data_IF_848055263529
#
_entry.id   IF_848055263529
#
_cell.length_a   1.000
_cell.length_b   1.000
_cell.length_c   1.000
_cell.angle_alpha   90.00
_cell.angle_beta   90.00
_cell.angle_gamma   90.00
#
_symmetry.space_group_name_H-M   'P 1'
#
loop_
_entity.id
_entity.type
_entity.pdbx_description
1 polymer ?
#
# COMPACT_ATOMS: atom_id res chain seq x y z
N UNK A 1 -40.08 19.84 1.30
CA UNK A 1 -39.00 20.75 0.84
C UNK A 1 -37.87 19.72 1.02
N UNK A 2 -37.29 19.78 -0.70
CA UNK A 2 -36.17 19.27 -1.10
C UNK A 2 -35.33 19.75 -1.37
N UNK A 3 -34.15 19.15 -0.55
CA UNK A 3 -32.55 19.75 -0.36
C UNK A 3 -32.04 19.93 -1.54
N UNK A 4 -31.83 21.07 -2.52
CA UNK A 4 -31.14 21.40 -3.51
C UNK A 4 -30.15 20.26 -3.73
N UNK A 5 -30.37 19.80 -4.77
CA UNK A 5 -29.15 18.44 -5.77
C UNK A 5 -28.71 19.74 -6.36
N UNK A 6 -27.19 19.73 -6.41
CA UNK A 6 -26.80 20.38 -7.48
C UNK A 6 -26.12 19.30 -8.59
N UNK A 7 -25.71 18.86 -9.70
CA UNK A 7 -25.70 18.83 -10.73
C UNK A 7 -25.09 18.92 -11.92
N UNK A 8 -23.79 18.79 -12.27
CA UNK A 8 -23.75 18.99 -12.95
C UNK A 8 -22.97 18.28 -14.08
N UNK A 9 -23.10 17.86 -15.20
CA UNK A 9 -22.62 17.13 -16.86
C UNK A 9 -22.04 17.66 -17.70
N UNK A 10 -20.54 17.74 -17.71
CA UNK A 10 -19.98 17.97 -18.92
C UNK A 10 -20.05 16.61 -20.20
N UNK A 11 -20.70 16.70 -20.89
CA UNK A 11 -19.95 15.50 -22.39
C UNK A 11 -19.48 16.49 -23.91
N UNK A 12 -18.30 16.07 -24.07
CA UNK A 12 -18.25 16.42 -25.63
C UNK A 12 -16.63 17.33 -26.15
N UNK A 13 -16.48 17.76 -27.03
CA UNK A 13 -15.35 18.21 -27.48
C UNK A 13 -13.68 18.43 -26.79
N UNK A 14 -12.77 18.40 -26.97
CA UNK A 14 -11.45 18.54 -26.37
C UNK A 14 -11.54 20.41 -25.41
N UNK A 15 -11.17 19.68 -24.16
CA UNK A 15 -11.51 20.19 -22.97
C UNK A 15 -12.89 20.34 -21.95
N UNK A 16 -13.73 19.02 -21.86
CA UNK A 16 -14.96 18.87 -21.03
C UNK A 16 -14.01 19.22 -19.38
N UNK A 17 -14.43 20.56 -18.98
CA UNK A 17 -14.65 21.13 -17.87
C UNK A 17 -16.23 21.36 -16.78
N UNK A 18 -16.45 20.15 -15.88
CA UNK A 18 -17.65 20.30 -15.18
C UNK A 18 -17.11 20.73 -13.91
N UNK A 19 -17.79 22.15 -13.36
CA UNK A 19 -17.40 22.53 -12.18
C UNK A 19 -18.88 22.65 -11.29
N UNK A 20 -18.85 21.89 -9.98
CA UNK A 20 -19.85 22.58 -9.20
C UNK A 20 -19.37 22.96 -7.82
N UNK A 21 -20.23 23.75 -7.18
CA UNK A 21 -19.80 24.56 -5.83
C UNK A 21 -21.04 24.50 -5.44
N UNK A 22 -21.33 24.25 -4.28
CA UNK A 22 -22.53 24.21 -3.17
C UNK A 22 -23.92 23.33 -3.11
N UNK A 23 -24.66 23.47 -1.86
CA UNK A 23 -25.31 22.15 -1.70
C UNK A 23 -25.61 21.42 -1.09
N UNK A 24 -26.28 20.57 -0.53
CA UNK A 24 -26.29 18.99 0.25
C UNK A 24 -25.44 17.81 -0.21
N UNK A 25 -26.14 17.72 -1.63
CA UNK A 25 -25.67 16.85 -2.72
C UNK A 25 -24.97 17.50 -3.62
N UNK A 26 -23.81 17.65 -4.23
CA UNK A 26 -23.08 17.19 -5.57
C UNK A 26 -22.55 16.55 -5.84
N UNK A 27 -23.04 16.49 -7.41
CA UNK A 27 -22.50 15.55 -8.25
C UNK A 27 -21.90 16.46 -9.63
N UNK A 28 -20.43 16.25 -10.18
CA UNK A 28 -19.85 16.07 -10.94
C UNK A 28 -19.91 15.24 -12.46
N UNK A 29 -19.90 15.16 -13.39
CA UNK A 29 -19.45 14.24 -14.50
C UNK A 29 -19.23 14.67 -15.47
N UNK A 30 -18.01 14.10 -15.51
CA UNK A 30 -17.41 14.74 -16.85
C UNK A 30 -17.02 13.76 -17.99
N UNK A 31 -17.34 13.65 -18.99
CA UNK A 31 -17.03 12.85 -20.06
C UNK A 31 -16.70 13.66 -21.73
N UNK A 32 -15.33 13.20 -22.21
CA UNK A 32 -14.95 13.85 -23.46
C UNK A 32 -13.36 13.03 -23.85
N UNK A 33 -13.18 13.61 -24.44
CA UNK A 33 -11.86 13.64 -25.23
C UNK A 33 -11.18 15.13 -25.79
N UNK A 34 -9.85 15.65 -25.72
CA UNK A 34 -8.89 15.29 -24.96
C UNK A 34 -9.18 16.13 -24.02
N UNK A 35 -8.57 15.73 -22.37
CA UNK A 35 -8.69 16.44 -20.96
C UNK A 35 -10.05 16.48 -20.63
N UNK A 36 -10.50 15.52 -19.21
CA UNK A 36 -11.43 16.03 -18.85
C UNK A 36 -11.23 16.23 -17.19
N UNK A 37 -11.97 17.33 -16.54
CA UNK A 37 -11.57 17.64 -15.39
C UNK A 37 -13.14 17.98 -14.60
N UNK A 38 -12.97 16.93 -13.70
CA UNK A 38 -14.41 17.61 -12.68
C UNK A 38 -14.12 17.95 -11.33
N UNK A 39 -14.55 19.06 -10.80
CA UNK A 39 -14.47 19.31 -9.24
C UNK A 39 -15.62 19.59 -8.81
N UNK A 40 -15.85 18.81 -7.64
CA UNK A 40 -17.08 19.05 -6.82
C UNK A 40 -16.69 20.05 -5.21
N UNK A 41 -16.98 20.63 -5.09
CA UNK A 41 -17.01 21.42 -3.16
C UNK A 41 -18.48 22.00 -2.90
N UNK A 42 -18.12 20.94 -1.95
CA UNK A 42 -20.00 21.05 -1.40
C UNK A 42 -19.79 20.50 -0.03
N UNK A 43 -20.95 20.20 0.71
CA UNK A 43 -21.44 19.44 1.90
C UNK A 43 -22.47 19.71 1.78
N UNK A 44 -23.30 18.13 2.29
CA UNK A 44 -22.49 17.30 2.95
C UNK A 44 -21.89 16.06 1.47
N UNK A 45 -22.41 15.63 0.97
CA UNK A 45 -21.79 14.68 -0.54
C UNK A 45 -21.59 15.23 -1.57
N UNK A 46 -20.19 14.65 -1.86
CA UNK A 46 -20.15 15.30 -3.01
C UNK A 46 -19.27 13.99 -3.42
N UNK A 47 -19.82 13.59 -5.11
CA UNK A 47 -19.16 13.22 -5.96
C UNK A 47 -18.86 13.50 -7.34
N UNK A 48 -17.79 12.99 -7.53
CA UNK A 48 -16.99 13.54 -8.89
C UNK A 48 -16.44 12.53 -9.75
N UNK A 49 -17.05 12.27 -10.81
CA UNK A 49 -16.55 10.99 -11.80
C UNK A 49 -16.11 11.91 -13.31
N UNK A 50 -15.31 11.61 -13.58
CA UNK A 50 -14.51 12.03 -14.75
C UNK A 50 -14.19 10.48 -15.55
N UNK A 51 -14.99 10.45 -17.09
CA UNK A 51 -14.64 9.27 -17.66
C UNK A 51 -13.72 9.94 -18.85
N UNK A 52 -12.55 9.96 -19.40
CA UNK A 52 -11.88 10.20 -20.83
C UNK A 52 -10.62 10.34 -21.06
N UNK A 53 -10.45 10.49 -22.52
CA UNK A 53 -8.71 10.09 -23.16
C UNK A 53 -8.22 11.71 -23.02
N UNK A 54 -7.31 12.20 -23.20
CA UNK A 54 -5.69 11.58 -22.67
C UNK A 54 -5.83 11.68 -21.03
N UNK A 55 -6.34 13.12 -20.90
CA UNK A 55 -6.16 13.11 -19.65
C UNK A 55 -7.21 13.42 -18.87
N UNK A 56 -7.22 12.67 -17.62
CA UNK A 56 -8.62 12.80 -16.34
C UNK A 56 -8.27 13.08 -14.92
N UNK A 57 -8.40 14.29 -14.88
CA UNK A 57 -8.90 14.89 -13.53
C UNK A 57 -10.09 14.99 -12.82
N UNK A 58 -10.37 14.48 -11.66
CA UNK A 58 -10.96 14.11 -10.76
C UNK A 58 -10.94 15.16 -9.32
N UNK A 59 -11.29 15.76 -8.90
CA UNK A 59 -10.97 16.64 -7.82
C UNK A 59 -12.60 16.70 -7.06
N UNK A 60 -12.32 16.15 -5.40
CA UNK A 60 -13.30 16.40 -4.46
C UNK A 60 -13.23 17.16 -3.22
N UNK A 61 -13.67 18.43 -2.68
CA UNK A 61 -12.92 18.50 -1.55
C UNK A 61 -14.69 19.01 -0.67
N UNK A 62 -14.69 18.64 0.30
CA UNK A 62 -16.26 18.33 0.94
C UNK A 62 -16.26 17.27 2.37
N UNK A 63 -17.15 17.95 3.08
CA UNK A 63 -17.84 17.10 4.00
C UNK A 63 -19.23 16.92 4.43
N UNK A 64 -19.68 15.49 4.81
CA UNK A 64 -19.12 14.65 5.01
C UNK A 64 -18.52 13.27 3.74
N UNK A 65 -18.77 13.01 3.23
CA UNK A 65 -18.98 12.18 2.14
C UNK A 65 -18.31 12.59 0.94
N UNK A 66 -17.01 12.40 0.45
CA UNK A 66 -16.23 12.56 -0.49
C UNK A 66 -15.69 11.78 -1.19
N UNK A 67 -16.40 11.36 -2.87
CA UNK A 67 -15.79 10.78 -3.74
C UNK A 67 -15.56 10.73 -5.33
N UNK A 68 -14.37 10.50 -5.30
CA UNK A 68 -13.63 11.12 -6.55
C UNK A 68 -13.34 9.57 -7.39
N UNK A 69 -13.65 9.47 -8.65
CA UNK A 69 -13.44 8.45 -9.91
C UNK A 69 -13.17 9.08 -10.87
N UNK A 70 -11.89 8.77 -11.10
CA UNK A 70 -11.40 9.38 -12.52
C UNK A 70 -10.90 7.63 -13.18
N UNK A 71 -11.40 7.63 -14.63
CA UNK A 71 -11.30 7.27 -15.57
C UNK A 71 -10.32 7.51 -16.77
N UNK A 72 -9.41 6.82 -17.48
CA UNK A 72 -9.04 7.67 -18.37
C UNK A 72 -7.49 6.95 -18.66
N UNK A 73 -6.78 7.11 -19.89
CA UNK A 73 -5.69 6.52 -20.48
C UNK A 73 -5.30 7.92 -21.29
N UNK A 74 -3.66 8.49 -21.45
CA UNK A 74 -2.91 7.94 -20.56
C UNK A 74 -2.74 8.11 -18.87
N UNK A 75 -3.69 9.38 -18.57
CA UNK A 75 -2.90 10.40 -17.37
C UNK A 75 -4.23 10.28 -16.50
N UNK A 76 -4.18 9.11 -15.39
CA UNK A 76 -5.61 9.86 -14.48
C UNK A 76 -5.30 9.84 -13.24
N UNK A 77 -5.51 11.02 -13.19
CA UNK A 77 -5.49 12.00 -11.33
C UNK A 77 -7.07 12.15 -10.54
N UNK A 78 -7.22 11.39 -9.65
CA UNK A 78 -7.77 11.64 -8.62
C UNK A 78 -7.20 12.11 -7.44
N UNK A 79 -8.29 13.24 -6.82
CA UNK A 79 -8.00 13.49 -5.09
C UNK A 79 -9.24 13.87 -4.69
N UNK A 80 -9.16 13.40 -3.40
CA UNK A 80 -10.40 13.97 -2.31
C UNK A 80 -9.81 14.11 -1.09
N UNK A 81 -10.65 15.68 -0.53
CA UNK A 81 -10.21 16.00 0.70
C UNK A 81 -11.22 16.07 1.38
N UNK A 82 -12.10 15.47 2.36
CA UNK A 82 -12.92 15.68 3.05
C UNK A 82 -12.97 15.23 4.19
N UNK A 83 -13.16 15.14 5.53
CA UNK A 83 -13.79 14.50 6.26
C UNK A 83 -15.52 14.45 6.48
N UNK A 84 -15.92 12.97 7.15
CA UNK A 84 -15.69 11.92 7.60
C UNK A 84 -15.54 11.35 6.52
N UNK A 85 -15.36 10.59 5.38
CA UNK A 85 -15.29 9.91 4.49
C UNK A 85 -14.70 9.92 3.16
N UNK A 86 -12.97 9.53 3.22
CA UNK A 86 -13.08 10.18 1.74
C UNK A 86 -12.44 9.00 0.64
N UNK A 87 -13.34 8.40 0.08
CA UNK A 87 -12.78 7.49 -1.19
C UNK A 87 -12.28 8.36 -2.95
N UNK A 88 -10.88 7.70 -2.46
CA UNK A 88 -10.66 7.90 -4.07
C UNK A 88 -10.36 6.95 -4.78
N UNK A 89 -10.68 6.59 -6.31
CA UNK A 89 -10.61 5.63 -7.07
C UNK A 89 -10.53 6.27 -8.34
N UNK A 90 -9.08 5.51 -8.96
CA UNK A 90 -8.93 5.73 -10.28
C UNK A 90 -8.31 4.40 -11.19
N UNK A 91 -8.37 4.14 -12.81
CA UNK A 91 -8.40 3.64 -13.10
C UNK A 91 -7.80 4.09 -14.70
N UNK A 92 -6.92 3.64 -15.09
CA UNK A 92 -6.12 4.24 -16.37
C UNK A 92 -4.67 3.38 -16.56
N UNK A 93 -3.94 3.77 -17.88
CA UNK A 93 -2.92 3.54 -17.78
C UNK A 93 -2.54 4.87 -19.14
N UNK A 94 -1.10 5.10 -18.74
CA UNK A 94 0.16 4.76 -18.29
C UNK A 94 0.46 4.97 -16.81
N UNK A 95 -0.05 6.14 -16.43
CA UNK A 95 0.14 7.15 -15.03
C UNK A 95 -1.10 6.99 -14.30
N UNK A 96 -0.97 6.55 -13.23
CA UNK A 96 -2.28 6.53 -12.96
C UNK A 96 -1.87 6.94 -10.69
N UNK A 97 -2.56 7.84 -10.35
CA UNK A 97 -2.55 8.67 -9.38
C UNK A 97 -3.94 8.90 -8.76
N UNK A 98 -4.10 8.38 -7.25
CA UNK A 98 -4.71 8.34 -6.30
C UNK A 98 -4.24 9.15 -5.50
N UNK A 99 -4.82 10.34 -4.67
CA UNK A 99 -4.88 10.54 -2.98
C UNK A 99 -6.65 11.16 -2.41
N UNK A 100 -6.12 10.43 -1.24
CA UNK A 100 -7.65 10.70 -0.53
C UNK A 100 -6.84 11.35 1.11
N UNK A 101 -7.49 12.17 1.10
CA UNK A 101 -7.52 12.72 2.65
C UNK A 101 -8.21 13.26 3.11
N UNK A 102 -8.57 12.64 4.97
CA UNK A 102 -9.79 12.60 5.82
C UNK A 102 -9.66 11.89 6.81
N UNK A 103 -10.30 12.53 7.63
CA UNK A 103 -10.76 11.94 9.27
C UNK A 103 -11.73 11.47 9.04
N UNK A 104 -12.93 10.66 9.49
CA UNK A 104 -12.55 8.70 10.17
C UNK A 104 -11.62 7.81 9.13
N UNK A 105 -12.59 8.31 7.88
CA UNK A 105 -12.24 6.87 6.95
C UNK A 105 -11.59 6.85 5.39
N UNK A 106 -10.26 6.93 5.22
CA UNK A 106 -9.50 7.30 4.15
C UNK A 106 -9.45 6.19 3.22
N UNK A 107 -9.76 5.92 2.18
CA UNK A 107 -9.78 4.69 1.10
C UNK A 107 -8.85 5.20 -0.10
N UNK A 108 -8.32 4.58 -0.47
CA UNK A 108 -7.03 4.81 -1.44
C UNK A 108 -6.97 3.98 -2.64
N UNK A 109 -7.66 4.00 -3.88
CA UNK A 109 -6.96 2.80 -4.68
C UNK A 109 -6.87 3.02 -6.20
N UNK A 110 -5.55 2.66 -6.39
CA UNK A 110 -4.91 3.10 -7.97
C UNK A 110 -4.82 1.44 -8.74
N UNK A 111 -5.17 1.78 -9.92
CA UNK A 111 -5.03 0.48 -11.08
C UNK A 111 -4.57 0.97 -11.76
N UNK A 112 -3.60 0.58 -12.74
CA UNK A 112 -3.10 0.83 -13.94
C UNK A 112 -1.79 0.41 -14.02
N UNK A 113 -1.55 0.33 -15.81
CA UNK A 113 -0.25 -0.23 -16.22
C UNK A 113 -0.04 0.74 -17.23
N UNK A 114 1.85 1.43 -16.53
CA UNK A 114 2.30 1.35 -16.13
C UNK A 114 2.76 1.81 -14.58
N UNK A 115 2.26 2.46 -14.07
CA UNK A 115 2.96 3.59 -12.97
C UNK A 115 1.26 3.45 -11.92
N UNK A 116 1.57 2.94 -11.02
CA UNK A 116 0.47 2.94 -9.88
C UNK A 116 0.80 3.68 -8.49
N UNK A 117 0.03 4.81 -8.36
CA UNK A 117 0.36 5.45 -6.66
C UNK A 117 -0.51 5.48 -6.52
N UNK A 118 -0.72 5.40 -5.15
CA UNK A 118 -1.90 5.71 -4.23
C UNK A 118 -1.01 6.17 -2.45
N UNK A 119 -1.55 7.01 -2.61
CA UNK A 119 -1.32 7.60 -0.68
C UNK A 119 -3.23 7.87 -0.25
N UNK A 120 -3.09 7.21 1.22
CA UNK A 120 -3.83 7.76 1.86
C UNK A 120 -3.35 8.83 3.13
N UNK A 121 -4.14 9.39 3.93
CA UNK A 121 -3.75 10.08 5.16
C UNK A 121 -5.23 10.36 5.70
N UNK A 122 -5.35 9.71 7.22
CA UNK A 122 -6.54 10.14 7.66
C UNK A 122 -6.30 9.23 9.08
N UNK A 123 -7.20 10.00 9.67
CA UNK A 123 -7.47 8.97 11.24
C UNK A 123 -8.61 8.99 11.23
N UNK A 124 -9.04 8.04 11.94
CA UNK A 124 -8.44 6.78 12.17
C UNK A 124 -7.88 5.53 11.37
N UNK A 125 -9.50 5.55 10.44
CA UNK A 125 -8.71 4.49 9.15
C UNK A 125 -8.20 4.41 8.09
N UNK A 126 -6.95 4.32 7.44
CA UNK A 126 -6.40 4.31 6.60
C UNK A 126 -5.89 2.95 5.45
N UNK A 127 -6.86 3.20 4.72
CA UNK A 127 -6.55 2.20 3.34
C UNK A 127 -6.18 2.29 2.24
N UNK A 128 -4.85 2.24 2.03
CA UNK A 128 -4.64 2.17 0.53
C UNK A 128 -3.90 1.04 0.06
N UNK A 129 -4.42 0.71 -1.95
CA UNK A 129 -4.39 0.16 -2.26
C UNK A 129 -3.66 0.46 -3.88
N UNK A 130 -2.02 0.06 -4.37
CA UNK A 130 -1.71 0.43 -5.59
C UNK A 130 -2.13 -1.20 -6.25
N UNK A 131 -2.18 -1.39 -7.54
CA UNK A 131 -2.34 -2.35 -8.09
C UNK A 131 -1.29 -1.91 -9.62
N UNK A 132 -0.47 -2.57 -10.42
CA UNK A 132 0.20 -1.89 -11.79
C UNK A 132 1.42 -2.88 -11.91
N UNK A 133 1.56 -2.74 -12.84
CA UNK A 133 2.45 -3.32 -13.86
C UNK A 133 3.25 -2.19 -14.81
N UNK A 134 4.36 -1.77 -14.64
CA UNK A 134 5.60 -2.31 -13.68
C UNK A 134 5.52 -2.14 -12.15
N UNK A 135 5.22 -0.58 -12.08
CA UNK A 135 5.48 0.31 -11.15
C UNK A 135 4.50 -0.06 -10.11
N UNK A 136 4.38 -0.19 -8.76
CA UNK A 136 3.30 -0.27 -7.69
C UNK A 136 3.76 0.88 -6.32
N UNK A 137 3.27 1.86 -6.25
CA UNK A 137 3.57 2.85 -4.93
C UNK A 137 2.35 2.91 -4.34
N UNK A 138 2.44 1.91 -3.16
CA UNK A 138 1.53 2.31 -1.88
C UNK A 138 1.88 3.22 -0.53
N UNK A 139 1.16 4.27 -0.23
CA UNK A 139 1.81 4.66 1.17
C UNK A 139 0.01 4.80 1.83
N UNK A 140 -0.08 4.96 3.05
CA UNK A 140 -0.83 4.73 4.09
C UNK A 140 -0.19 5.20 5.25
N UNK A 141 -0.98 6.51 5.89
CA UNK A 141 -0.73 7.00 7.02
C UNK A 141 -1.95 7.50 7.46
N UNK A 142 -1.87 6.86 8.98
CA UNK A 142 -3.37 6.80 9.87
C UNK A 142 -3.18 6.61 11.31
N UNK A 143 -3.20 6.64 11.95
CA UNK A 143 -3.20 6.85 13.57
C UNK A 143 -4.99 6.58 14.12
N UNK A 144 -5.63 5.26 14.55
CA UNK A 144 -4.77 4.39 15.01
C UNK A 144 -4.58 3.41 13.72
N UNK A 145 -5.39 3.17 12.85
CA UNK A 145 -4.89 1.85 11.97
C UNK A 145 -4.65 2.31 10.18
N UNK A 146 -3.57 1.87 10.09
CA UNK A 146 -2.99 1.77 8.55
C UNK A 146 -2.89 0.77 7.79
N UNK A 147 -3.51 0.12 7.16
CA UNK A 147 -2.97 -1.02 5.96
C UNK A 147 -2.69 -0.23 4.16
N UNK A 148 -1.90 -0.81 4.22
CA UNK A 148 -1.10 -0.95 3.22
C UNK A 148 -0.87 -1.92 2.32
N UNK A 149 -1.70 -2.02 -0.01
CA UNK A 149 -1.19 -2.86 -0.47
C UNK A 149 -0.28 -2.45 -1.67
N UNK A 150 0.94 -3.24 -2.24
CA UNK A 150 0.67 -2.52 -3.11
C UNK A 150 0.81 -4.21 -3.97
N UNK A 151 0.23 -4.31 -5.59
CA UNK A 151 1.05 -5.83 -6.44
C UNK A 151 1.62 -5.09 -7.44
N UNK A 152 2.58 -5.55 -7.96
CA UNK A 152 3.00 -5.38 -9.64
C UNK A 152 4.16 -5.72 -9.81
N UNK A 153 4.36 -6.00 -10.82
CA UNK A 153 5.57 -7.05 -11.70
C UNK A 153 5.93 -6.25 -12.30
N UNK A 154 8.00 -5.60 -12.15
CA UNK A 154 8.93 -5.79 -10.70
C UNK A 154 8.63 -5.08 -9.62
N UNK A 155 8.32 -3.48 -9.61
CA UNK A 155 8.73 -2.95 -8.69
C UNK A 155 7.28 -2.40 -7.71
N UNK A 156 7.41 -3.14 -6.96
CA UNK A 156 6.33 -3.00 -5.80
C UNK A 156 7.21 -2.45 -4.02
N UNK A 157 6.37 -0.95 -4.22
CA UNK A 157 6.65 -0.90 -2.77
C UNK A 157 5.71 0.03 -1.89
N UNK A 158 5.24 -0.69 -0.70
CA UNK A 158 4.12 -0.56 0.13
C UNK A 158 5.12 0.03 1.56
N UNK A 159 4.59 1.10 1.91
CA UNK A 159 4.69 1.72 2.89
C UNK A 159 3.73 2.22 4.33
N UNK A 160 3.29 1.73 4.68
CA UNK A 160 2.48 1.67 6.21
C UNK A 160 2.97 2.53 7.58
N UNK A 161 2.30 3.52 7.72
CA UNK A 161 2.87 4.04 9.06
C UNK A 161 1.72 4.58 9.91
N UNK A 162 1.41 3.87 11.21
CA UNK A 162 0.18 4.16 12.14
C UNK A 162 0.79 3.77 13.61
N UNK A 163 -0.22 4.32 14.73
CA UNK A 163 -0.02 3.26 15.77
C UNK A 163 -1.62 3.40 16.52
N UNK A 164 -2.31 2.78 16.78
CA UNK A 164 -1.72 0.94 17.11
C UNK A 164 -1.14 0.32 16.57
N UNK A 165 -1.93 -0.15 15.16
CA UNK A 165 -2.14 -1.05 14.37
C UNK A 165 -1.62 -0.70 12.94
N UNK A 166 -0.28 -1.24 12.34
CA UNK A 166 -0.36 -1.14 10.38
C UNK A 166 0.34 -2.60 9.70
N UNK A 167 -0.63 -2.76 8.82
CA UNK A 167 0.12 -3.85 8.22
C UNK A 167 0.35 -3.31 6.70
N UNK A 168 1.31 -3.87 6.15
CA UNK A 168 2.02 -3.37 4.60
C UNK A 168 2.16 -5.29 4.27
N UNK A 169 1.25 -5.19 3.29
CA UNK A 169 1.46 -6.46 1.96
C UNK A 169 2.01 -5.66 0.74
N UNK A 170 3.18 -6.63 0.25
CA UNK A 170 4.25 -6.57 -0.92
C UNK A 170 3.66 -7.44 -1.35
N UNK A 171 3.32 -7.96 -2.66
CA UNK A 171 3.46 -8.54 -3.71
C UNK A 171 3.82 -8.55 -5.05
N UNK A 172 5.21 -9.11 -5.44
CA UNK A 172 5.72 -8.60 -6.55
C UNK A 172 6.80 -9.37 -7.39
N UNK A 173 7.06 -9.68 -8.51
CA UNK A 173 7.82 -10.31 -9.06
C UNK A 173 9.07 -9.13 -10.33
N UNK A 174 10.17 -9.27 -9.94
CA UNK A 174 11.22 -9.10 -8.98
C UNK A 174 11.45 -7.22 -8.44
N UNK A 175 11.91 -7.28 -7.02
CA UNK A 175 12.15 -6.46 -6.65
C UNK A 175 11.10 -6.09 -5.25
N UNK A 176 10.50 -6.23 -4.12
CA UNK A 176 9.47 -5.85 -3.41
C UNK A 176 10.24 -5.25 -2.28
N UNK A 177 9.36 -4.22 -1.70
CA UNK A 177 9.72 -3.27 -0.64
C UNK A 177 8.81 -3.12 -0.01
N UNK A 178 8.62 -3.73 1.52
CA UNK A 178 7.83 -3.80 2.56
C UNK A 178 8.19 -2.85 3.27
N UNK A 179 7.85 -1.52 4.11
CA UNK A 179 8.11 -1.16 5.22
C UNK A 179 7.00 -0.69 5.84
N UNK A 180 7.04 -1.02 7.17
CA UNK A 180 5.99 -0.41 8.39
C UNK A 180 7.11 0.15 9.41
N UNK A 181 6.22 0.92 9.90
CA UNK A 181 6.73 1.77 11.24
C UNK A 181 5.11 2.31 12.21
N UNK A 182 5.32 1.63 13.53
CA UNK A 182 4.14 2.19 14.44
C UNK A 182 4.26 1.30 15.59
N UNK A 183 4.08 1.06 16.58
CA UNK A 183 3.87 0.48 17.96
C UNK A 183 2.56 0.30 18.32
N UNK A 184 1.89 -0.99 18.66
CA UNK A 184 2.52 -2.13 19.21
C UNK A 184 2.34 -2.98 18.09
N UNK A 185 1.21 -3.17 17.14
CA UNK A 185 0.95 -4.40 16.42
C UNK A 185 1.23 -3.90 14.48
N UNK A 186 2.76 -4.37 14.80
CA UNK A 186 2.83 -4.12 13.34
C UNK A 186 3.24 -5.49 12.20
N UNK A 187 2.86 -5.67 11.13
CA UNK A 187 2.60 -7.06 10.67
C UNK A 187 3.32 -6.16 9.03
N UNK A 188 4.30 -6.70 8.23
CA UNK A 188 4.96 -6.83 7.21
C UNK A 188 4.72 -7.80 6.60
N UNK A 189 3.76 -8.18 5.00
CA UNK A 189 4.13 -9.58 4.57
C UNK A 189 4.80 -9.28 3.02
N UNK A 190 6.35 -9.65 2.84
CA UNK A 190 6.94 -9.53 0.98
C UNK A 190 6.53 -10.77 0.57
N UNK A 191 6.57 -10.87 -0.73
CA UNK A 191 6.09 -12.45 -1.31
C UNK A 191 6.99 -12.11 -2.20
N UNK A 192 7.90 -12.25 -2.97
CA UNK A 192 8.21 -12.02 -4.23
C UNK A 192 9.69 -12.73 -5.00
N UNK A 193 10.09 -13.44 -5.88
CA UNK A 193 11.04 -13.48 -6.49
C UNK A 193 12.10 -12.31 -6.96
N UNK A 194 13.43 -12.74 -6.98
CA UNK A 194 14.56 -12.29 -6.32
C UNK A 194 14.10 -10.81 -5.63
N UNK A 195 15.23 -10.54 -4.46
CA UNK A 195 15.16 -9.29 -3.91
C UNK A 195 14.52 -8.68 -3.03
N UNK A 196 13.40 -9.29 -2.01
CA UNK A 196 12.46 -8.90 -1.40
C UNK A 196 13.01 -8.08 -0.18
N UNK A 197 13.16 -7.12 0.35
CA UNK A 197 13.16 -6.64 1.26
C UNK A 197 12.23 -6.33 2.55
N UNK A 198 12.52 -6.48 3.61
CA UNK A 198 11.22 -6.63 4.52
C UNK A 198 11.77 -5.71 5.45
N UNK A 199 11.27 -4.41 6.20
CA UNK A 199 11.63 -3.60 7.18
C UNK A 199 10.38 -3.28 8.21
N UNK A 200 10.63 -3.91 9.49
CA UNK A 200 9.59 -3.64 10.67
C UNK A 200 10.56 -2.75 11.73
N UNK A 201 9.66 -1.64 12.02
CA UNK A 201 10.15 -0.89 13.41
C UNK A 201 8.73 -0.40 14.06
N UNK A 202 8.77 -1.20 15.38
CA UNK A 202 7.90 -1.03 16.47
C UNK A 202 8.37 -1.74 17.28
N UNK A 203 7.72 -1.05 18.48
CA UNK A 203 7.39 -1.43 20.07
C UNK A 203 6.21 -2.82 20.08
N UNK A 204 5.65 -3.47 21.55
CA UNK A 204 5.95 -4.63 21.36
C UNK A 204 4.74 -5.94 20.73
N UNK A 205 5.49 -6.62 19.94
CA UNK A 205 4.83 -7.10 18.87
C UNK A 205 5.06 -7.10 17.32
N UNK A 206 6.10 -6.76 16.97
CA UNK A 206 6.59 -7.29 15.72
C UNK A 206 6.06 -8.60 15.00
N UNK A 207 5.66 -8.35 13.41
CA UNK A 207 5.39 -9.88 12.93
C UNK A 207 6.00 -9.24 11.28
N UNK A 208 7.38 -10.22 11.00
CA UNK A 208 7.91 -9.94 9.56
C UNK A 208 7.79 -11.38 8.98
N UNK A 209 7.22 -11.15 8.10
CA UNK A 209 7.24 -12.48 6.68
C UNK A 209 7.67 -12.23 5.35
N UNK A 210 8.59 -12.76 5.14
CA UNK A 210 9.12 -12.85 3.85
C UNK A 210 8.75 -14.01 3.01
N UNK A 211 8.95 -14.50 1.95
CA UNK A 211 8.62 -15.48 0.75
C UNK A 211 9.23 -15.22 -0.27
N UNK A 212 10.70 -15.88 -0.69
CA UNK A 212 11.11 -15.42 -2.09
C UNK A 212 12.24 -16.40 -2.44
N UNK A 213 12.00 -16.62 -3.42
CA UNK A 213 13.81 -17.15 -4.57
C UNK A 213 14.97 -15.94 -4.60
N UNK A 214 16.24 -16.55 -4.28
CA UNK A 214 17.20 -15.89 -3.41
C UNK A 214 17.21 -14.19 -3.12
N UNK A 215 18.04 -14.17 -2.38
CA UNK A 215 18.46 -12.76 -1.31
C UNK A 215 17.21 -12.02 -0.98
N UNK A 216 16.52 -12.82 -0.17
CA UNK A 216 15.87 -12.00 1.22
C UNK A 216 16.31 -11.36 1.99
N UNK A 217 15.89 -9.86 2.15
CA UNK A 217 16.78 -9.51 3.79
C UNK A 217 15.60 -8.84 4.75
N UNK A 218 15.27 -9.54 5.59
CA UNK A 218 14.38 -8.94 6.71
C UNK A 218 15.29 -8.56 7.80
N UNK A 219 14.60 -7.40 7.86
CA UNK A 219 14.96 -6.35 9.08
C UNK A 219 13.77 -6.08 9.96
N UNK A 220 13.92 -6.72 11.36
CA UNK A 220 13.01 -6.28 12.78
C UNK A 220 13.86 -5.33 13.77
N UNK A 221 13.18 -4.22 14.25
CA UNK A 221 14.08 -3.58 14.95
C UNK A 221 12.69 -3.13 16.09
N UNK A 222 12.70 -3.69 17.55
CA UNK A 222 11.69 -3.67 18.28
C UNK A 222 12.02 -4.32 19.62
N UNK A 223 11.19 -3.03 21.00
CA UNK A 223 10.87 -3.81 22.14
C UNK A 223 10.01 -4.99 22.51
N UNK A 224 10.01 -6.12 23.40
CA UNK A 224 10.06 -7.27 23.20
C UNK A 224 8.70 -8.17 22.29
N UNK A 225 9.23 -9.09 22.02
CA UNK A 225 8.25 -9.83 21.33
C UNK A 225 8.69 -9.70 20.04
N UNK A 226 9.32 -9.94 18.94
CA UNK A 226 9.59 -9.77 17.48
C UNK A 226 9.74 -11.30 17.18
N UNK A 227 8.75 -11.48 16.40
CA UNK A 227 8.81 -12.92 15.12
C UNK A 227 9.01 -12.65 13.79
N UNK A 228 10.05 -13.10 13.31
CA UNK A 228 10.61 -13.28 12.08
C UNK A 228 10.48 -14.73 11.15
N UNK A 229 10.09 -14.32 10.33
CA UNK A 229 9.80 -15.82 9.32
C UNK A 229 10.30 -15.63 7.65
N UNK A 230 11.35 -16.00 8.17
CA UNK A 230 11.76 -16.38 6.16
C UNK A 230 11.86 -17.80 5.66
N UNK A 231 11.27 -18.27 4.54
CA UNK A 231 11.14 -19.20 3.76
C UNK A 231 11.94 -18.26 2.18
N UNK A 232 13.00 -19.29 2.01
CA UNK A 232 13.30 -18.78 0.54
C UNK A 232 15.11 -20.06 0.36
N UNK A 233 15.24 -19.89 -0.83
CA UNK A 233 16.38 -20.76 -1.72
C UNK A 233 17.41 -19.26 -0.98
N UNK A 234 18.88 -20.01 -1.91
CA UNK A 234 19.89 -19.84 -1.12
C UNK A 234 20.28 -18.03 -0.69
N UNK A 235 21.31 -17.74 0.32
CA UNK A 235 21.70 -16.30 0.44
C UNK A 235 20.93 -15.37 1.23
N UNK A 236 19.56 -15.79 2.06
CA UNK A 236 18.69 -14.70 2.62
C UNK A 236 19.62 -14.49 4.04
N UNK A 237 19.00 -13.35 4.16
CA UNK A 237 19.47 -12.11 5.28
C UNK A 237 18.46 -11.90 6.69
N UNK A 238 18.59 -12.54 7.32
CA UNK A 238 17.81 -12.07 8.37
C UNK A 238 18.73 -11.14 9.74
N UNK A 239 18.02 -10.22 10.12
CA UNK A 239 18.23 -9.27 11.61
C UNK A 239 17.50 -8.64 12.18
N UNK A 240 17.43 -9.47 13.45
CA UNK A 240 16.36 -9.12 14.66
C UNK A 240 17.55 -8.00 15.59
N UNK A 241 17.07 -6.72 16.16
CA UNK A 241 17.47 -6.25 17.24
C UNK A 241 16.48 -5.63 18.10
N UNK A 242 16.71 -6.25 19.56
CA UNK A 242 15.40 -5.95 20.69
C UNK A 242 15.78 -6.85 21.89
N UNK A 243 15.01 -6.55 23.00
CA UNK A 243 15.10 -6.62 24.39
C UNK A 243 14.58 -8.03 24.18
N UNK A 244 14.07 -8.98 25.32
CA UNK A 244 14.45 -10.38 25.40
C UNK A 244 13.07 -10.95 24.13
N UNK A 245 13.08 -11.84 24.47
CA UNK A 245 11.99 -12.94 23.70
C UNK A 245 11.55 -12.97 22.29
N UNK A 246 12.59 -13.08 21.42
CA UNK A 246 13.01 -12.67 19.69
C UNK A 246 13.10 -14.16 19.36
N UNK A 247 11.97 -13.98 18.40
CA UNK A 247 11.64 -15.46 17.46
C UNK A 247 12.28 -15.39 16.22
N UNK A 248 13.43 -15.87 15.80
CA UNK A 248 13.92 -15.76 14.65
C UNK A 248 13.75 -17.34 13.62
N UNK A 249 12.84 -17.92 12.41
CA UNK A 249 12.68 -19.29 11.70
C UNK A 249 13.35 -18.51 10.25
N UNK A 250 14.49 -19.40 10.33
CA UNK A 250 14.67 -20.11 8.36
C UNK A 250 14.49 -21.11 8.34
N UNK A 251 13.74 -20.65 7.11
CA UNK A 251 13.68 -22.34 6.35
C UNK A 251 14.60 -22.03 4.95
N UNK A 252 15.30 -22.98 4.38
CA UNK A 252 16.29 -22.45 3.33
C UNK A 252 17.50 -23.38 3.11
N UNK A 253 18.21 -23.28 2.17
CA UNK A 253 19.67 -23.56 1.91
C UNK A 253 20.62 -23.26 2.92
N UNK A 254 21.84 -23.83 3.27
CA UNK A 254 22.89 -23.76 4.29
C UNK A 254 23.36 -22.37 4.30
N UNK A 255 23.32 -21.23 2.84
CA UNK A 255 24.30 -19.95 2.90
C UNK A 255 23.28 -18.90 3.28
N UNK A 256 22.14 -19.27 4.07
CA UNK A 256 21.40 -18.15 4.91
C UNK A 256 21.95 -17.93 6.22
N UNK A 257 22.05 -16.74 6.62
CA UNK A 257 22.71 -16.11 7.58
C UNK A 257 21.65 -15.51 8.52
N UNK A 258 21.74 -15.68 9.40
CA UNK A 258 20.65 -14.91 11.19
C UNK A 258 21.75 -14.41 11.58
N UNK A 259 21.26 -12.98 12.47
CA UNK A 259 21.63 -12.32 13.26
C UNK A 259 20.91 -11.46 14.06
N UNK A 260 21.08 -11.99 15.90
CA UNK A 260 19.89 -11.57 16.96
C UNK A 260 21.03 -10.59 17.31
N UNK A 261 20.58 -9.48 18.15
CA UNK A 261 21.57 -9.46 19.20
C UNK A 261 20.56 -8.59 20.30
N UNK A 262 20.46 -9.17 21.59
CA UNK A 262 19.43 -8.71 22.60
C UNK A 262 20.51 -8.99 23.76
N UNK A 263 19.76 -8.90 25.36
CA UNK A 263 20.16 -9.52 26.20
C UNK A 263 19.46 -11.05 26.47
N UNK A 264 19.53 -11.79 27.34
CA UNK A 264 19.05 -13.44 27.29
C UNK A 264 17.89 -13.73 26.74
N UNK A 265 18.10 -14.95 25.94
CA UNK A 265 16.37 -15.40 25.81
C UNK A 265 16.12 -15.49 24.06
N UNK A 266 16.82 -14.69 23.41
CA UNK A 266 16.81 -14.69 21.76
C UNK A 266 17.29 -16.45 20.71
N UNK A 267 16.17 -16.83 20.25
CA UNK A 267 15.56 -17.84 19.88
C UNK A 267 15.67 -18.05 18.10
N UNK A 268 16.53 -18.44 17.74
CA UNK A 268 17.31 -18.26 16.31
C UNK A 268 17.03 -19.99 15.82
N UNK A 269 15.99 -20.37 15.14
CA UNK A 269 16.11 -21.81 14.47
C UNK A 269 16.07 -21.11 13.22
N UNK A 270 17.24 -22.17 12.48
CA UNK A 270 17.22 -22.91 10.94
C UNK A 270 17.18 -24.15 10.98
N UNK A 271 16.62 -24.33 10.23
CA UNK A 271 16.18 -25.40 9.01
C UNK A 271 17.12 -25.70 7.62
N UNK A 272 18.11 -26.09 7.53
CA UNK A 272 18.37 -26.29 6.32
C UNK A 272 17.77 -27.76 5.57
N UNK A 273 17.48 -27.95 4.13
CA UNK A 273 17.05 -28.98 4.18
C UNK A 273 18.23 -29.98 3.14
N UNK A 274 18.74 -30.44 4.46
CA UNK A 274 20.06 -31.39 4.01
C UNK A 274 19.41 -32.42 3.01
N UNK A 275 19.52 -32.57 2.19
CA UNK A 275 19.24 -33.64 1.17
C UNK A 275 20.14 -34.95 1.82
N UNK A 276 19.22 -35.91 1.78
CA UNK A 276 20.26 -37.62 2.34
C UNK A 276 20.51 -38.14 1.49
N UNK A 277 21.32 -39.28 1.71
CA UNK A 277 22.04 -39.92 0.63
C UNK A 277 23.79 -39.21 0.19
N UNK A 278 25.02 -40.34 -0.04
CA UNK A 278 24.67 -41.47 0.60
C UNK A 278 25.93 -41.67 1.56
N UNK A 279 26.30 -42.71 2.08
CA UNK A 279 27.73 -42.97 2.72
C UNK A 279 27.98 -44.45 1.21
N UNK A 280 29.46 -44.23 1.40
CA UNK A 280 30.32 -44.99 0.40
C UNK A 280 31.72 -44.66 0.98
N UNK A 281 32.37 -45.16 1.52
CA UNK A 281 32.77 -46.32 1.61
C UNK A 281 34.43 -46.29 1.10
N UNK A 282 35.52 -46.87 2.53
CA UNK A 282 36.81 -47.21 1.89
C UNK A 282 37.86 -45.98 2.06
N UNK A 283 38.78 -45.57 2.53
CA UNK A 283 40.08 -46.69 3.04
C UNK A 283 40.60 -45.48 4.16
#
# INVERSE_FOLDING_TARGET
MGDPESRCRATGDPESQCRVKGDPESRCRATGDPESQCRVRGDPESQCRVRGDPESRCRVTGDPESRCRAMGDPESRCRVKGDPESRCRVRGAPETRCRARGDPESRCRAMGDPESRCRVKGDPESRCRAMGEPESKCRAMGEPESRCRAMGDPESRCRARGDPESRCRVKGDPESRCRVRGAPETRCRARGDPESRSRVRGDPESRCRATGEPESQCRATGEPESRSRVRGDPKSRCRATGEPESRSRVRGDPESRCRATGEPESQCRARLNLTPGVERGGA
#
